data_IF_961602411602
#
_entry.id   IF_961602411602
#
_cell.length_a   1.000
_cell.length_b   1.000
_cell.length_c   1.000
_cell.angle_alpha   90.00
_cell.angle_beta   90.00
_cell.angle_gamma   90.00
#
_symmetry.space_group_name_H-M   'P 1'
#
loop_
_entity.id
_entity.type
_entity.pdbx_description
1 polymer ?
#
# COMPACT_ATOMS: atom_id res chain seq x y z
N UNK A 1 6.22 -28.92 9.87
CA UNK A 1 5.61 -27.82 10.20
C UNK A 1 6.89 -26.94 10.37
N UNK A 2 7.89 -26.89 10.92
CA UNK A 2 8.83 -25.49 10.97
C UNK A 2 9.67 -25.35 9.56
N UNK A 3 10.09 -26.19 8.62
CA UNK A 3 10.58 -26.45 7.39
C UNK A 3 9.72 -25.78 6.14
N UNK A 4 8.57 -26.28 6.22
CA UNK A 4 7.04 -25.41 5.31
C UNK A 4 7.37 -24.20 5.76
N UNK A 5 7.56 -23.36 7.05
CA UNK A 5 7.46 -22.32 7.23
C UNK A 5 8.46 -21.29 6.84
N UNK A 6 9.72 -21.95 6.97
CA UNK A 6 10.86 -21.26 6.74
C UNK A 6 11.07 -20.71 4.97
N UNK A 7 10.82 -21.86 4.32
CA UNK A 7 10.78 -21.45 2.49
C UNK A 7 9.19 -20.87 2.43
N UNK A 8 8.38 -20.62 2.82
CA UNK A 8 7.75 -19.45 2.39
C UNK A 8 7.90 -18.19 2.95
N UNK A 9 8.65 -18.20 4.26
CA UNK A 9 9.18 -16.80 4.71
C UNK A 9 10.17 -16.20 3.85
N UNK A 10 11.11 -17.30 3.34
CA UNK A 10 12.05 -16.79 2.11
C UNK A 10 11.54 -16.69 0.63
N UNK A 11 10.27 -16.98 0.33
CA UNK A 11 9.67 -16.41 -0.96
C UNK A 11 9.19 -14.98 -0.50
N UNK A 12 8.07 -15.32 0.50
CA UNK A 12 7.04 -13.99 0.79
C UNK A 12 7.72 -12.98 0.99
N UNK A 13 8.50 -12.83 1.86
CA UNK A 13 8.97 -11.65 2.43
C UNK A 13 9.37 -10.95 1.22
N UNK A 14 10.49 -11.39 0.73
CA UNK A 14 11.68 -10.67 -0.38
C UNK A 14 10.59 -10.31 -1.45
N UNK A 15 9.35 -11.43 -1.49
CA UNK A 15 8.52 -10.72 -2.80
C UNK A 15 7.14 -9.82 -2.51
N UNK A 16 7.05 -9.54 -1.36
CA UNK A 16 5.62 -8.78 -0.95
C UNK A 16 6.85 -7.30 -0.62
N UNK A 17 7.61 -7.56 -0.38
CA UNK A 17 8.62 -6.59 -0.48
C UNK A 17 9.02 -5.95 -1.58
N UNK A 18 9.66 -6.49 -2.80
CA UNK A 18 10.15 -6.28 -4.01
C UNK A 18 9.04 -5.54 -4.84
N UNK A 19 8.33 -6.33 -4.73
CA UNK A 19 6.90 -5.58 -5.61
C UNK A 19 6.28 -4.32 -5.08
N UNK A 20 6.19 -4.21 -3.63
CA UNK A 20 5.47 -2.40 -2.82
C UNK A 20 6.92 -1.80 -3.67
N UNK A 21 7.75 -2.16 -2.91
CA UNK A 21 9.11 -1.09 -3.45
C UNK A 21 9.13 -0.52 -5.09
N UNK A 22 9.17 -1.76 -5.98
CA UNK A 22 8.69 -1.51 -7.70
C UNK A 22 7.70 -0.67 -7.72
N UNK A 23 6.75 -0.76 -7.24
CA UNK A 23 5.47 -0.31 -7.56
C UNK A 23 5.63 1.40 -7.08
N UNK A 24 6.11 1.68 -5.63
CA UNK A 24 6.74 3.50 -5.37
C UNK A 24 7.53 3.76 -6.40
N UNK A 25 9.04 2.73 -6.56
CA UNK A 25 9.77 3.43 -7.51
C UNK A 25 9.13 4.16 -8.98
N UNK A 26 8.64 3.06 -9.50
CA UNK A 26 8.03 3.29 -10.79
C UNK A 26 6.65 4.52 -11.22
N UNK A 27 6.18 4.60 -10.34
CA UNK A 27 5.63 5.64 -10.26
C UNK A 27 5.79 6.80 -9.88
N UNK A 28 7.72 7.34 -9.35
CA UNK A 28 7.72 8.25 -8.84
C UNK A 28 7.79 8.48 -7.85
N UNK A 29 7.49 7.50 -6.41
CA UNK A 29 6.66 8.25 -5.13
C UNK A 29 7.58 8.95 -4.43
N UNK A 30 6.99 10.53 -3.74
CA UNK A 30 7.60 11.06 -2.66
C UNK A 30 8.19 12.15 -3.04
N UNK A 31 8.98 12.53 -2.76
CA UNK A 31 9.98 13.67 -2.67
C UNK A 31 10.87 13.41 -4.42
N UNK A 32 11.18 14.50 -4.94
CA UNK A 32 11.65 14.61 -6.48
C UNK A 32 10.40 14.32 -7.69
N UNK A 33 9.37 14.17 -6.88
CA UNK A 33 8.11 14.19 -8.20
C UNK A 33 7.48 15.27 -8.54
N UNK A 34 7.94 16.46 -9.45
CA UNK A 34 7.38 17.63 -9.93
C UNK A 34 6.05 17.81 -9.22
N UNK A 35 5.61 17.26 -9.78
CA UNK A 35 3.91 17.11 -9.33
C UNK A 35 3.89 17.26 -7.40
N UNK A 36 4.43 15.95 -7.25
CA UNK A 36 4.01 16.04 -6.02
C UNK A 36 4.78 17.02 -4.81
N UNK A 37 6.02 17.68 -5.56
CA UNK A 37 6.22 18.56 -4.87
C UNK A 37 5.77 19.93 -4.93
N UNK A 38 5.35 19.74 -6.00
CA UNK A 38 4.14 21.31 -6.49
C UNK A 38 2.98 21.72 -4.73
N UNK A 39 2.37 20.24 -4.75
CA UNK A 39 1.33 20.00 -3.97
C UNK A 39 1.68 20.77 -2.41
N UNK A 40 0.65 21.43 -2.17
CA UNK A 40 0.46 22.07 -0.58
C UNK A 40 0.50 20.84 0.47
N UNK A 41 1.40 20.43 1.84
CA UNK A 41 1.60 19.51 2.53
C UNK A 41 0.84 19.46 3.42
N UNK A 42 -0.50 19.26 3.87
CA UNK A 42 -1.14 19.12 4.95
C UNK A 42 0.05 18.94 6.24
N UNK A 43 -0.60 19.38 7.51
CA UNK A 43 -0.15 19.61 8.69
C UNK A 43 -0.12 18.31 9.42
N UNK A 44 -0.87 17.36 8.72
CA UNK A 44 -0.64 15.92 9.30
C UNK A 44 0.71 15.17 8.59
N UNK A 45 1.07 15.80 7.38
CA UNK A 45 1.81 14.75 6.71
C UNK A 45 3.20 14.72 7.11
N UNK A 46 3.66 13.26 8.00
CA UNK A 46 4.95 12.93 8.30
C UNK A 46 6.33 13.39 7.53
N UNK A 47 7.77 13.06 8.21
CA UNK A 47 8.82 13.34 7.37
C UNK A 47 8.65 12.31 5.85
N UNK A 48 9.26 12.51 4.70
CA UNK A 48 9.09 11.00 3.60
C UNK A 48 9.82 9.85 4.45
N UNK A 49 10.85 10.33 5.34
CA UNK A 49 11.48 8.99 5.64
C UNK A 49 10.65 7.92 6.39
N UNK A 50 9.49 8.81 7.06
CA UNK A 50 8.64 7.42 8.25
C UNK A 50 8.01 6.52 6.97
N UNK A 51 7.60 7.15 5.67
CA UNK A 51 6.97 6.61 5.06
C UNK A 51 7.69 5.14 4.18
N UNK A 52 9.52 5.22 4.12
CA UNK A 52 10.10 4.28 3.48
C UNK A 52 10.10 3.69 4.64
N UNK A 53 10.28 3.75 6.19
CA UNK A 53 10.50 2.84 7.40
C UNK A 53 9.53 2.38 7.80
N UNK A 54 8.29 2.60 7.62
CA UNK A 54 6.70 1.93 8.01
C UNK A 54 6.45 1.06 6.99
N UNK A 55 6.66 1.35 5.39
CA UNK A 55 6.31 0.48 4.31
C UNK A 55 6.97 -0.45 4.35
N UNK A 56 8.52 -0.34 4.66
CA UNK A 56 9.71 -1.81 4.89
C UNK A 56 8.90 -2.60 5.92
N UNK A 57 8.59 -2.20 7.49
CA UNK A 57 8.43 -2.89 8.33
C UNK A 57 6.71 -3.39 7.58
N UNK A 58 5.93 -2.73 7.23
CA UNK A 58 4.66 -3.51 7.01
C UNK A 58 4.75 -4.37 5.82
N UNK A 59 5.55 -4.34 5.21
CA UNK A 59 5.63 -5.40 3.80
C UNK A 59 6.68 -6.90 4.19
N UNK A 60 7.17 -6.58 5.07
CA UNK A 60 8.03 -7.77 6.16
C UNK A 60 6.86 -8.34 6.88
N UNK A 61 5.73 -7.59 7.41
CA UNK A 61 4.77 -8.56 8.87
C UNK A 61 3.67 -8.94 7.46
N UNK A 62 3.74 -8.30 6.65
CA UNK A 62 2.54 -8.78 5.42
C UNK A 62 2.71 -10.55 5.12
N UNK A 63 4.38 -10.24 4.58
CA UNK A 63 5.16 -11.55 4.17
C UNK A 63 5.13 -12.59 5.38
N UNK A 64 5.29 -12.12 6.29
CA UNK A 64 5.46 -12.79 7.24
C UNK A 64 4.14 -13.72 7.45
N UNK A 65 3.12 -12.46 7.95
CA UNK A 65 1.79 -13.28 7.92
C UNK A 65 1.31 -14.48 6.43
N UNK A 66 1.42 -13.94 5.67
CA UNK A 66 0.93 -14.78 4.45
C UNK A 66 1.64 -15.59 4.68
N UNK A 67 2.83 -16.05 4.46
CA UNK A 67 4.20 -17.60 4.25
C UNK A 67 3.22 -17.80 6.03
N UNK A 68 2.77 -17.65 7.04
CA UNK A 68 2.02 -18.35 8.20
C UNK A 68 1.06 -19.57 7.43
N UNK A 69 0.39 -18.40 6.71
CA UNK A 69 -1.06 -19.03 6.67
C UNK A 69 -0.88 -20.09 5.20
N UNK A 70 0.15 -19.76 4.41
CA UNK A 70 0.50 -20.46 3.63
C UNK A 70 1.12 -22.19 3.66
N UNK A 71 1.94 -22.19 5.41
CA UNK A 71 2.47 -22.88 6.52
C UNK A 71 1.30 -23.56 6.27
N UNK A 72 -0.14 -23.45 6.89
CA UNK A 72 -0.93 -23.90 7.57
C UNK A 72 -1.85 -25.06 6.66
N UNK A 73 -1.15 -25.94 5.96
CA UNK A 73 -1.37 -26.82 5.19
C UNK A 73 -2.96 -27.70 6.23
N UNK A 74 -3.81 -28.01 5.15
CA UNK A 74 -4.99 -28.62 5.33
C UNK A 74 -6.02 -27.31 6.20
N UNK A 75 -5.74 -26.45 6.95
CA UNK A 75 -6.53 -25.21 7.60
C UNK A 75 -7.35 -24.77 6.63
N UNK A 76 -8.99 -25.05 6.82
CA UNK A 76 -10.46 -24.76 6.38
C UNK A 76 -10.02 -23.24 6.08
N UNK A 77 -10.54 -22.83 4.91
CA UNK A 77 -10.64 -20.91 4.32
C UNK A 77 -9.03 -20.93 4.21
N UNK A 78 -8.01 -21.44 3.95
CA UNK A 78 -6.85 -21.09 3.76
C UNK A 78 -7.10 -20.56 2.14
N UNK A 79 -7.43 -20.66 1.42
CA UNK A 79 -7.31 -20.75 0.15
C UNK A 79 -8.08 -19.44 -0.35
N UNK A 80 -9.38 -19.33 0.51
CA UNK A 80 -10.32 -17.76 0.31
C UNK A 80 -9.19 -16.42 0.74
N UNK A 81 -8.60 -17.11 2.37
CA UNK A 81 -7.28 -16.50 2.90
C UNK A 81 -6.61 -15.54 2.25
N UNK A 82 -5.96 -16.49 1.20
CA UNK A 82 -4.58 -16.11 0.54
C UNK A 82 -5.33 -15.46 -0.92
N UNK A 83 -6.44 -16.06 -1.42
CA UNK A 83 -7.34 -15.03 -2.80
C UNK A 83 -7.05 -13.59 -1.66
N UNK A 84 -8.05 -13.39 -0.79
CA UNK A 84 -8.44 -11.79 -0.14
C UNK A 84 -7.28 -11.32 0.17
N UNK A 85 -5.73 -11.69 0.37
CA UNK A 85 -4.92 -10.94 1.08
C UNK A 85 -3.77 -10.92 -1.11
N UNK A 86 -4.23 -11.79 -1.73
CA UNK A 86 -3.72 -11.62 -3.28
C UNK A 86 -4.38 -10.22 -4.09
N UNK A 87 -6.05 -10.04 -3.64
CA UNK A 87 -6.56 -9.20 -4.17
C UNK A 87 -6.33 -7.31 -3.35
N UNK A 88 -5.83 -7.82 -2.57
CA UNK A 88 -5.81 -6.47 -1.57
C UNK A 88 -4.31 -6.05 -1.78
N UNK A 89 -3.77 -7.21 -1.99
CA UNK A 89 -2.22 -6.63 -2.35
C UNK A 89 -1.92 -5.63 -4.36
N UNK A 90 -2.96 -6.92 -4.34
CA UNK A 90 -2.87 -5.94 -5.95
C UNK A 90 -3.10 -4.40 -5.89
N UNK A 91 -4.43 -4.27 -5.42
CA UNK A 91 -5.17 -2.78 -4.73
C UNK A 91 -4.05 -2.41 -4.23
N UNK A 92 -3.55 -2.27 -3.44
CA UNK A 92 -2.29 -1.66 -2.82
C UNK A 92 -1.35 -1.32 -3.52
N UNK A 93 -0.52 -2.14 -4.67
CA UNK A 93 0.37 -1.85 -5.71
C UNK A 93 -0.10 -0.91 -6.65
N UNK A 94 -1.46 -0.95 -6.58
CA UNK A 94 -1.93 0.48 -7.66
C UNK A 94 -2.17 1.59 -6.94
N UNK A 95 -2.40 1.97 -5.98
CA UNK A 95 -2.40 2.86 -5.01
C UNK A 95 -1.20 3.95 -5.83
N UNK A 96 0.04 4.14 -5.43
CA UNK A 96 1.19 4.56 -5.97
C UNK A 96 0.99 4.67 -7.35
N UNK A 97 0.73 4.22 -8.64
CA UNK A 97 0.65 4.96 -9.74
C UNK A 97 -0.84 5.84 -10.13
N UNK A 98 -1.27 4.94 -9.35
CA UNK A 98 -2.59 6.29 -9.32
C UNK A 98 -2.39 7.36 -8.97
N UNK A 99 -1.57 7.70 -7.56
CA UNK A 99 -1.59 8.88 -6.72
C UNK A 99 -0.69 9.69 -7.74
N UNK A 100 0.60 9.31 -7.70
CA UNK A 100 1.74 9.74 -8.16
C UNK A 100 1.79 9.60 -9.42
N UNK A 101 1.38 8.94 -10.37
CA UNK A 101 1.88 8.47 -11.58
C UNK A 101 0.76 9.51 -12.35
N UNK A 102 -0.90 9.11 -12.31
CA UNK A 102 -1.94 9.78 -12.55
C UNK A 102 -2.25 10.63 -12.33
N UNK A 103 -1.77 11.10 -10.47
CA UNK A 103 -1.85 12.65 -10.17
C UNK A 103 -3.35 12.37 -10.13
N UNK A 104 -4.04 11.70 -9.78
CA UNK A 104 -5.64 11.28 -9.30
C UNK A 104 -5.88 11.01 -7.86
N UNK A 105 -5.83 12.01 -7.29
CA UNK A 105 -5.80 12.22 -5.50
C UNK A 105 -7.41 11.55 -5.22
N UNK A 106 -8.43 11.81 -6.31
CA UNK A 106 -9.48 11.88 -5.28
C UNK A 106 -9.77 10.04 -6.04
N UNK A 107 -9.55 9.38 -7.53
CA UNK A 107 -9.25 8.30 -7.66
C UNK A 107 -8.37 7.04 -6.87
N UNK A 108 -7.04 7.84 -6.30
CA UNK A 108 -6.67 7.30 -5.41
C UNK A 108 -7.01 7.05 -3.70
N UNK A 109 -8.05 7.87 -3.57
CA UNK A 109 -8.56 8.13 -2.05
C UNK A 109 -9.83 6.88 -2.21
N UNK A 110 -10.78 7.13 -3.38
CA UNK A 110 -11.71 5.65 -3.52
C UNK A 110 -10.98 4.82 -3.47
N UNK A 111 -9.79 4.02 -4.09
CA UNK A 111 -8.62 3.16 -4.36
C UNK A 111 -8.50 2.52 -2.53
N UNK A 112 -7.94 3.81 -1.61
CA UNK A 112 -7.06 3.59 -0.38
C UNK A 112 -8.72 3.00 0.27
N UNK A 113 -9.76 3.82 0.48
CA UNK A 113 -10.68 2.90 0.95
C UNK A 113 -11.38 1.48 0.90
N UNK A 114 -10.87 1.27 -0.51
CA UNK A 114 -11.29 -0.08 -1.16
C UNK A 114 -10.15 -1.35 -0.86
N UNK A 115 -8.31 -0.77 -0.69
CA UNK A 115 -7.59 -1.34 -0.23
C UNK A 115 -7.76 -1.67 1.71
N UNK A 116 -8.24 -0.80 2.22
CA UNK A 116 -8.82 -0.75 3.75
C UNK A 116 -10.39 -2.09 4.00
N UNK A 117 -10.80 -1.58 3.31
CA UNK A 117 -11.79 -3.05 3.39
C UNK A 117 -11.53 -3.91 3.04
N UNK A 118 -10.43 -4.06 2.09
CA UNK A 118 -9.59 -5.58 1.79
C UNK A 118 -8.96 -5.94 2.52
N UNK A 119 -8.37 -5.22 3.48
CA UNK A 119 -7.16 -5.71 4.37
C UNK A 119 -7.76 -5.80 5.57
N UNK A 120 -9.17 -5.12 5.83
CA UNK A 120 -10.06 -5.33 7.02
C UNK A 120 -10.30 -7.17 7.06
N UNK A 121 -10.92 -7.51 5.68
CA UNK A 121 -11.51 -8.50 5.01
C UNK A 121 -10.35 -9.66 5.11
N UNK A 122 -8.97 -9.43 5.03
CA UNK A 122 -8.31 -10.45 5.02
C UNK A 122 -7.63 -10.68 5.82
N UNK A 123 -7.67 -9.94 6.80
CA UNK A 123 -6.95 -9.86 8.20
C UNK A 123 -8.34 -10.87 9.17
N UNK A 124 -9.68 -11.03 9.07
CA UNK A 124 -10.11 -11.57 9.73
C UNK A 124 -10.28 -12.85 8.93
N UNK A 125 -9.87 -12.68 8.05
CA UNK A 125 -9.86 -14.65 7.06
C UNK A 125 -8.57 -15.22 7.55
N UNK A 126 -7.48 -14.05 7.46
CA UNK A 126 -6.39 -14.63 8.48
C UNK A 126 -6.53 -15.32 9.47
N UNK A 127 -7.53 -14.67 10.89
CA UNK A 127 -7.62 -15.09 11.75
C UNK A 127 -8.07 -16.41 12.10
N UNK A 128 -9.12 -16.62 11.19
CA UNK A 128 -9.56 -18.02 10.87
C UNK A 128 -8.69 -18.93 11.09
N UNK A 129 -7.68 -19.04 10.23
CA UNK A 129 -6.97 -19.95 9.91
C UNK A 129 -5.31 -19.49 10.85
N UNK A 130 -4.95 -18.55 11.17
CA UNK A 130 -3.68 -18.77 12.40
C UNK A 130 -4.36 -17.11 12.76
N UNK A 131 -4.71 -16.68 13.80
CA UNK A 131 -5.00 -15.54 14.79
C UNK A 131 -3.69 -14.74 15.01
N UNK A 132 -2.42 -15.22 14.92
CA UNK A 132 -0.72 -14.96 14.91
C UNK A 132 -0.64 -13.96 13.72
N UNK A 133 -1.00 -14.95 11.99
CA UNK A 133 -1.08 -13.72 10.75
C UNK A 133 -1.81 -12.82 10.65
N UNK A 134 -3.06 -12.57 11.78
CA UNK A 134 -3.81 -11.44 11.79
C UNK A 134 -3.47 -10.36 12.42
N UNK A 135 -3.01 -10.91 13.70
CA UNK A 135 -2.54 -9.76 14.34
C UNK A 135 -1.43 -9.11 13.77
N UNK A 136 -0.29 -9.82 12.71
CA UNK A 136 0.36 -8.97 11.86
C UNK A 136 -0.19 -8.12 10.85
N UNK A 137 -1.25 -8.11 10.82
CA UNK A 137 -2.23 -7.39 9.53
C UNK A 137 -2.36 -6.12 10.49
N UNK A 138 -2.56 -6.43 11.72
CA UNK A 138 -3.93 -4.98 12.85
C UNK A 138 -2.45 -3.64 12.08
N UNK A 139 -1.86 -3.69 12.27
CA UNK A 139 -0.55 -2.35 12.16
C UNK A 139 -0.73 -2.30 10.86
N UNK A 140 -0.73 -2.69 9.78
CA UNK A 140 -1.19 -2.10 8.32
C UNK A 140 -2.58 -1.51 8.56
N UNK A 141 -3.43 -2.31 8.46
CA UNK A 141 -5.16 -1.81 8.86
C UNK A 141 -5.08 -0.95 9.74
N UNK A 142 -4.40 -0.40 10.41
CA UNK A 142 -3.99 0.96 11.48
C UNK A 142 -3.49 2.27 10.38
N UNK A 143 -2.27 1.44 9.80
CA UNK A 143 -1.61 2.61 8.95
C UNK A 143 -2.69 3.00 7.58
N UNK A 144 -3.28 2.44 7.13
CA UNK A 144 -4.09 2.31 6.22
C UNK A 144 -5.35 3.89 6.22
N UNK A 145 -5.83 3.29 7.94
CA UNK A 145 -7.12 4.28 8.31
C UNK A 145 -6.34 6.08 8.34
N UNK A 146 -4.89 6.22 8.92
CA UNK A 146 -3.79 7.14 8.65
C UNK A 146 -3.66 7.70 7.23
N UNK A 147 -3.50 6.52 6.52
CA UNK A 147 -3.44 7.32 4.85
C UNK A 147 -4.51 7.31 4.22
N UNK A 148 -5.46 7.19 4.52
CA UNK A 148 -6.97 7.36 3.85
C UNK A 148 -7.42 8.94 4.70
N UNK A 149 -7.10 8.90 5.82
CA UNK A 149 -6.96 10.09 5.88
C UNK A 149 -5.91 11.49 5.44
N UNK A 150 -4.97 10.87 4.95
CA UNK A 150 -3.52 11.90 4.98
C UNK A 150 -4.35 11.91 3.26
N UNK A 151 -4.78 11.13 2.42
CA UNK A 151 -5.05 11.02 1.06
C UNK A 151 -6.19 12.21 1.18
N UNK A 152 -7.01 12.11 1.54
CA UNK A 152 -8.57 13.50 1.89
C UNK A 152 -7.61 14.14 2.46
N UNK A 153 -7.04 14.39 3.03
CA UNK A 153 -6.33 16.09 3.88
C UNK A 153 -5.26 16.38 2.23
N UNK A 154 -4.80 16.05 1.72
CA UNK A 154 -4.02 16.28 0.53
C UNK A 154 -4.81 16.62 -0.52
N UNK A 155 -6.22 16.33 -1.19
CA UNK A 155 -6.94 16.25 -1.91
C UNK A 155 -7.67 17.13 -1.61
N UNK A 156 -8.10 17.59 -0.43
CA UNK A 156 -8.45 18.69 -0.01
C UNK A 156 -8.00 20.52 0.14
N UNK A 157 -6.50 20.11 0.39
CA UNK A 157 -5.37 21.13 0.50
C UNK A 157 -5.19 21.41 -0.49
N UNK A 158 -5.66 20.49 -2.10
CA UNK A 158 -5.21 20.82 -3.39
C UNK A 158 -6.19 20.55 -4.58
N UNK A 159 -7.28 21.58 -3.83
CA UNK A 159 -8.36 21.20 -4.95
C UNK A 159 -8.35 21.38 -6.63
N UNK A 160 -7.09 21.83 -6.92
CA UNK A 160 -6.95 22.43 -8.15
C UNK A 160 -5.64 21.40 -8.66
N UNK A 161 -5.31 20.63 -8.25
CA UNK A 161 -3.96 19.68 -8.83
C UNK A 161 -4.44 18.19 -8.79
N UNK A 162 -5.86 18.01 -8.69
CA UNK A 162 -6.57 16.63 -8.71
C UNK A 162 -6.89 16.06 -10.54
N UNK A 163 -5.91 15.48 -10.63
CA UNK A 163 -5.56 14.73 -12.42
C UNK A 163 -5.25 15.83 -13.44
N UNK A 164 -4.45 16.72 -13.16
CA UNK A 164 -3.91 18.13 -13.67
C UNK A 164 -2.58 17.10 -14.06
N UNK A 165 -2.44 17.25 -15.56
CA UNK A 165 -1.14 16.13 -16.30
C UNK A 165 -0.40 17.92 -16.44
N UNK A 166 0.54 18.49 -15.93
CA UNK A 166 1.28 19.46 -16.48
C UNK A 166 2.23 18.69 -17.71
N UNK A 167 1.39 19.33 -18.95
CA UNK A 167 1.94 19.32 -20.35
C UNK A 167 3.12 19.78 -20.83
N UNK A 168 4.54 19.42 -20.39
CA UNK A 168 5.78 20.13 -21.40
C UNK A 168 5.56 21.06 -22.10
N UNK A 169 4.39 20.92 -22.65
CA UNK A 169 4.12 22.00 -23.80
C UNK A 169 3.57 23.46 -23.29
N UNK A 170 3.39 23.77 -22.35
CA UNK A 170 3.11 25.11 -21.59
C UNK A 170 4.51 26.11 -21.66
N UNK A 171 5.35 25.28 -21.12
CA UNK A 171 6.82 26.18 -20.64
C UNK A 171 8.15 26.61 -21.86
N UNK A 172 7.00 26.84 -23.06
CA UNK A 172 7.82 26.83 -24.09
C UNK A 172 7.45 28.08 -25.05
N UNK A 173 6.45 29.04 -23.97
CA UNK A 173 5.73 30.51 -24.88
C UNK A 173 6.02 31.75 -23.85
N UNK A 174 6.71 31.67 -22.99
CA UNK A 174 7.26 33.01 -22.00
C UNK A 174 8.87 33.26 -21.96
N UNK A 175 9.12 33.72 -23.52
CA UNK A 175 9.87 34.42 -24.02
C UNK A 175 9.53 35.89 -24.71
#
# INVERSE_FOLDING_TARGET
>A
MRASLMRWLLVCVPVVLLLGFLSGQMAGSGPGNPWFDALVKPAVYPPPVTFAIVWSVLYVMMGVALAMVLAARGARGRGIAVLAFAVQFVLNLAWSPVFFGMHRMSAALVLIAAILLAAVVTTILFARVRTVAAALLLPYVLWLVFATYLNFAFLHANPGMDGVQRSSAVERFDI
#
